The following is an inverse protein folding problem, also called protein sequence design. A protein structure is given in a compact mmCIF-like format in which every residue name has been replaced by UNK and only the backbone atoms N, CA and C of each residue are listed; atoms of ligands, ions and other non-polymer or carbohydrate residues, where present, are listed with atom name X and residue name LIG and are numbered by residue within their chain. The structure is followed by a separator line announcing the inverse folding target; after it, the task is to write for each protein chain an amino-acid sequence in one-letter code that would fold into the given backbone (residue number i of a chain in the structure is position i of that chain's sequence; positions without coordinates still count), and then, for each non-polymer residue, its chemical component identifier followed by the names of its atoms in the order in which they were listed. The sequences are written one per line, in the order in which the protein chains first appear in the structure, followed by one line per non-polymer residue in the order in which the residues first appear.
data_IF_656433749109
#
_entry.id   IF_656433749109
#
_cell.length_a   1.000
_cell.length_b   1.000
_cell.length_c   1.000
_cell.angle_alpha   90.00
_cell.angle_beta   90.00
_cell.angle_gamma   90.00
#
_symmetry.space_group_name_H-M   'P 1'
#
loop_
_entity.id
_entity.type
_entity.pdbx_description
1 polymer ?
#
# COMPACT_ATOMS: atom_id res chain seq x y z
N UNK A 1 -3.04 -11.05 -17.00
CA UNK A 1 -1.99 -12.07 -16.22
C UNK A 1 -2.82 -12.24 -14.78
N UNK A 2 -2.78 -13.44 -14.37
CA UNK A 2 -3.65 -13.41 -13.52
C UNK A 2 -2.67 -12.57 -11.86
N UNK A 3 -3.76 -11.72 -11.06
CA UNK A 3 -3.01 -11.65 -10.30
C UNK A 3 -3.96 -11.31 -8.43
N UNK A 4 -3.34 -12.82 -8.31
CA UNK A 4 -4.24 -13.26 -6.98
C UNK A 4 -3.89 -12.18 -5.90
N UNK A 5 -5.00 -12.56 -4.56
CA UNK A 5 -4.40 -11.88 -3.15
C UNK A 5 -3.30 -12.21 -2.93
N UNK A 6 -2.49 -11.61 -1.88
CA UNK A 6 -1.37 -12.13 -1.11
C UNK A 6 -2.10 -12.15 -0.28
N UNK A 7 -1.69 -13.99 0.79
CA UNK A 7 -2.26 -14.11 1.57
C UNK A 7 -1.60 -14.10 3.01
N UNK A 8 0.04 -14.47 2.68
CA UNK A 8 0.92 -14.43 3.05
C UNK A 8 2.15 -14.28 2.81
N UNK A 9 3.37 -13.55 3.28
CA UNK A 9 4.55 -13.56 3.27
C UNK A 9 5.41 -14.58 3.82
N UNK A 10 6.40 -15.56 2.78
CA UNK A 10 6.69 -17.46 3.48
C UNK A 10 7.77 -16.98 4.21
N UNK A 11 8.69 -15.68 3.78
CA UNK A 11 10.17 -15.39 4.41
C UNK A 11 9.81 -14.38 5.79
N UNK A 12 8.20 -13.77 6.14
CA UNK A 12 8.02 -12.57 6.90
C UNK A 12 8.72 -13.48 8.52
N UNK A 13 8.58 -14.00 8.87
CA UNK A 13 9.52 -14.25 10.22
C UNK A 13 11.49 -13.83 10.04
N UNK A 14 11.92 -14.35 8.89
CA UNK A 14 12.91 -14.15 8.46
C UNK A 14 13.44 -12.40 8.24
N UNK A 15 12.12 -11.51 7.54
CA UNK A 15 12.38 -10.22 7.45
C UNK A 15 11.94 -9.71 8.96
N UNK A 16 11.29 -9.91 9.79
CA UNK A 16 11.01 -9.75 11.24
C UNK A 16 12.56 -9.00 11.98
N UNK A 17 12.97 -10.31 12.40
CA UNK A 17 14.24 -11.05 12.65
C UNK A 17 15.48 -9.79 12.22
N UNK A 18 15.55 -9.82 10.99
CA UNK A 18 16.08 -8.23 10.59
C UNK A 18 16.13 -7.40 10.52
N UNK A 19 14.74 -6.85 10.64
CA UNK A 19 14.17 -5.78 11.10
C UNK A 19 14.27 -5.32 12.63
N UNK A 20 14.33 -6.28 13.63
CA UNK A 20 14.43 -6.53 14.86
C UNK A 20 16.22 -6.31 15.51
N UNK A 21 16.82 -6.12 14.15
CA UNK A 21 18.43 -6.19 14.51
C UNK A 21 18.83 -4.85 13.69
N UNK A 22 17.45 -4.02 13.33
CA UNK A 22 18.00 -2.63 12.95
C UNK A 22 18.74 -2.43 11.30
N UNK A 23 18.67 -3.89 10.67
CA UNK A 23 18.79 -3.60 9.40
C UNK A 23 17.78 -2.89 7.98
N UNK A 24 18.62 -2.38 7.67
CA UNK A 24 17.37 -1.77 6.06
C UNK A 24 17.32 -2.79 5.14
N UNK A 25 15.65 -3.59 5.20
CA UNK A 25 15.30 -4.62 4.41
C UNK A 25 14.77 -4.70 3.12
N UNK A 26 15.61 -4.99 2.02
CA UNK A 26 14.78 -4.95 0.96
C UNK A 26 13.85 -6.00 0.60
N UNK A 27 12.74 -5.87 0.33
CA UNK A 27 11.79 -7.38 0.27
C UNK A 27 10.82 -7.51 -0.86
N UNK A 28 9.63 -8.10 -0.64
CA UNK A 28 9.16 -8.30 -1.59
C UNK A 28 9.11 -7.82 -3.35
N UNK A 29 10.23 -7.72 -4.00
CA UNK A 29 10.59 -6.85 -4.96
C UNK A 29 9.61 -7.81 -5.95
N UNK A 30 8.97 -6.76 -6.94
CA UNK A 30 8.42 -6.79 -7.98
C UNK A 30 6.54 -7.90 -7.23
N UNK A 31 6.30 -7.30 -6.25
CA UNK A 31 4.86 -8.21 -5.38
C UNK A 31 5.28 -9.55 -4.77
N UNK A 32 6.87 -10.12 -4.99
CA UNK A 32 7.62 -11.27 -4.88
C UNK A 32 7.18 -12.50 -5.37
N UNK A 33 7.28 -13.70 -4.84
CA UNK A 33 7.35 -14.69 -5.58
C UNK A 33 5.98 -16.03 -5.98
N UNK A 34 4.98 -15.71 -6.36
CA UNK A 34 3.75 -16.42 -5.91
C UNK A 34 3.74 -17.93 -6.19
N UNK A 35 3.27 -17.99 -4.82
CA UNK A 35 3.66 -19.62 -4.48
C UNK A 35 2.01 -19.97 -3.65
N UNK A 36 2.23 -21.35 -4.26
CA UNK A 36 0.73 -21.60 -2.93
C UNK A 36 1.35 -23.25 -1.99
N UNK A 37 1.08 -23.40 -0.98
CA UNK A 37 1.47 -24.78 -0.73
C UNK A 37 0.43 -26.72 -1.28
N UNK A 38 0.81 -27.42 -1.53
CA UNK A 38 -0.39 -28.52 -1.58
C UNK A 38 -0.83 -29.19 -0.23
N UNK A 39 -1.19 -30.74 -0.50
CA UNK A 39 -1.71 -31.23 0.08
C UNK A 39 -0.67 -31.30 1.28
N UNK A 40 0.71 -31.72 0.71
CA UNK A 40 2.01 -32.18 1.35
C UNK A 40 2.65 -31.28 2.18
N UNK A 41 2.40 -30.19 1.75
CA UNK A 41 3.20 -28.94 2.36
C UNK A 41 4.27 -28.55 1.61
N UNK A 42 4.18 -29.15 0.24
CA UNK A 42 5.13 -28.55 -0.54
C UNK A 42 5.08 -26.94 -1.22
N UNK A 43 5.86 -26.24 -1.03
CA UNK A 43 6.05 -25.33 -2.00
C UNK A 43 5.99 -25.56 -3.59
N UNK A 44 5.20 -24.85 -4.01
CA UNK A 44 4.90 -24.97 -5.69
C UNK A 44 4.86 -23.29 -6.11
N UNK A 45 5.93 -23.18 -7.34
CA UNK A 45 5.20 -21.50 -8.18
C UNK A 45 4.61 -21.81 -8.70
N UNK A 46 3.70 -20.20 -9.24
CA UNK A 46 3.24 -20.16 -10.27
C UNK A 46 3.38 -18.58 -11.27
N UNK A 47 2.78 -19.14 -12.30
CA UNK A 47 3.07 -17.83 -13.50
C UNK A 47 1.93 -17.07 -13.41
N UNK A 48 2.24 -15.93 -11.97
CA UNK A 48 1.42 -14.88 -11.27
C UNK A 48 2.02 -13.61 -11.22
N UNK A 49 1.26 -12.50 -11.14
CA UNK A 49 1.89 -11.79 -10.41
C UNK A 49 1.36 -11.23 -9.45
N UNK A 50 1.64 -11.26 -8.37
CA UNK A 50 0.99 -10.27 -7.18
C UNK A 50 1.48 -8.77 -7.05
N UNK A 51 -0.03 -8.21 -6.67
CA UNK A 51 0.24 -6.94 -6.65
C UNK A 51 1.17 -6.17 -5.76
N UNK A 52 2.32 -5.09 -6.21
CA UNK A 52 3.26 -4.97 -5.19
C UNK A 52 2.61 -4.10 -4.00
N UNK A 53 1.49 -3.15 -3.94
CA UNK A 53 0.92 -2.64 -3.13
C UNK A 53 0.37 -3.06 -2.33
N UNK A 54 -0.66 -4.17 -2.58
CA UNK A 54 -0.87 -5.38 -1.52
C UNK A 54 -0.43 -5.82 -1.37
N UNK A 55 1.16 -6.60 -1.28
CA UNK A 55 1.49 -7.47 -0.28
C UNK A 55 2.65 -6.19 0.29
N UNK A 56 2.92 -5.24 -0.02
CA UNK A 56 3.35 -4.79 0.98
C UNK A 56 2.66 -3.49 1.73
N UNK A 57 1.11 -3.67 1.98
CA UNK A 57 0.21 -3.59 2.79
C UNK A 57 -0.12 -4.43 3.69
N UNK A 58 0.07 -5.93 3.41
CA UNK A 58 0.36 -7.35 4.11
C UNK A 58 1.29 -6.96 4.95
N UNK A 59 2.91 -7.04 4.09
CA UNK A 59 3.90 -6.91 5.05
C UNK A 59 4.10 -5.47 6.46
N UNK A 60 3.22 -4.56 6.18
CA UNK A 60 3.31 -2.86 7.01
C UNK A 60 2.42 -4.08 8.59
N UNK A 61 1.11 -4.53 7.78
CA UNK A 61 0.21 -5.13 8.74
C UNK A 61 0.99 -6.02 9.72
N UNK A 62 1.75 -7.21 9.11
CA UNK A 62 2.33 -7.85 9.58
C UNK A 62 3.74 -7.79 10.62
N UNK A 63 4.09 -6.38 10.46
CA UNK A 63 5.04 -5.59 11.17
C UNK A 63 5.09 -4.31 12.09
N UNK A 64 3.20 -4.60 12.14
CA UNK A 64 2.83 -3.55 13.05
C UNK A 64 3.68 -2.00 12.67
N UNK A 65 3.62 -2.07 11.17
CA UNK A 65 4.54 -0.52 11.15
C UNK A 65 3.93 0.39 11.46
N UNK A 66 4.34 1.74 12.09
CA UNK A 66 4.03 2.68 12.37
C UNK A 66 3.36 3.51 11.29
N UNK A 67 4.29 3.40 9.93
CA UNK A 67 3.86 4.35 8.93
C UNK A 67 3.83 3.30 7.31
N UNK A 68 3.17 3.49 7.18
CA UNK A 68 2.96 3.14 5.37
C UNK A 68 2.95 3.79 4.32
N UNK A 69 4.10 3.70 3.38
CA UNK A 69 4.33 5.05 2.44
C UNK A 69 4.42 3.91 1.15
N UNK A 70 3.74 5.24 -0.01
CA UNK A 70 3.95 4.68 -1.20
C UNK A 70 4.06 5.65 -2.20
N UNK A 71 5.17 5.63 -3.34
CA UNK A 71 5.94 6.09 -3.74
C UNK A 71 5.05 6.07 -4.98
N UNK A 72 4.60 7.23 -5.86
CA UNK A 72 4.31 7.28 -7.42
C UNK A 72 4.61 7.99 -8.21
N UNK A 73 4.04 8.34 -9.48
CA UNK A 73 4.78 9.35 -10.41
C UNK A 73 3.46 10.85 -10.16
N UNK A 74 2.72 10.97 -8.61
CA UNK A 74 2.39 12.18 -9.30
C UNK A 74 2.48 12.58 -7.74
N UNK A 75 2.59 13.81 -7.68
CA UNK A 75 2.52 14.68 -6.21
C UNK A 75 1.55 14.11 -4.95
N UNK A 76 0.40 14.15 -5.78
CA UNK A 76 -0.86 13.78 -4.79
C UNK A 76 -1.81 12.92 -5.20
N UNK A 77 -2.57 12.57 -4.18
CA UNK A 77 -4.28 12.12 -5.01
C UNK A 77 -5.13 13.30 -5.31
N UNK A 78 -5.29 13.22 -6.79
CA UNK A 78 -6.26 14.18 -7.00
C UNK A 78 -8.12 13.49 -7.23
N UNK A 79 -8.78 14.54 -6.86
CA UNK A 79 -10.44 14.56 -7.42
C UNK A 79 -10.51 15.47 -8.66
N UNK A 80 -11.84 14.43 -9.11
CA UNK A 80 -11.76 14.80 -10.93
C UNK A 80 -10.63 14.82 -11.36
N UNK A 81 -9.62 13.45 -11.47
CA UNK A 81 -8.34 13.09 -12.34
C UNK A 81 -8.95 13.13 -13.66
N UNK A 82 -10.33 13.03 -14.18
CA UNK A 82 -10.28 13.13 -16.05
C UNK A 82 -11.36 14.22 -15.94
N UNK A 83 -11.38 15.33 -15.36
CA UNK A 83 -11.79 16.62 -15.60
C UNK A 83 -10.98 17.47 -15.91
N UNK A 84 -10.68 19.03 -16.99
CA UNK A 84 -9.84 19.88 -17.03
C UNK A 84 -9.37 20.02 -15.71
N UNK A 85 -9.99 20.45 -14.48
CA UNK A 85 -9.47 20.81 -13.26
C UNK A 85 -9.66 19.48 -12.02
N UNK A 86 -8.35 19.15 -12.22
CA UNK A 86 -7.98 18.10 -11.07
C UNK A 86 -8.35 18.79 -9.78
N UNK A 87 -8.96 18.49 -8.66
CA UNK A 87 -8.20 18.86 -7.45
C UNK A 87 -7.45 18.19 -6.65
N UNK A 88 -6.41 18.62 -6.10
CA UNK A 88 -5.47 18.03 -5.37
C UNK A 88 -5.82 18.14 -3.65
N UNK A 89 -5.84 16.35 -2.90
CA UNK A 89 -6.63 16.55 -1.94
C UNK A 89 -5.13 16.09 -0.57
N UNK A 90 -4.57 16.84 -0.38
CA UNK A 90 -3.18 16.82 1.06
C UNK A 90 -3.47 15.93 1.91
N UNK A 91 -5.01 15.67 2.48
CA UNK A 91 -5.44 15.16 3.21
C UNK A 91 -6.66 14.11 2.80
N UNK A 92 -7.03 13.08 3.26
CA UNK A 92 -7.88 12.14 2.93
C UNK A 92 -8.26 11.44 4.46
N UNK A 93 -9.38 11.44 4.55
CA UNK A 93 -9.84 9.72 5.49
C UNK A 93 -10.19 8.55 4.91
N UNK A 94 -10.82 7.75 5.45
CA UNK A 94 -10.64 6.47 4.61
C UNK A 94 -11.65 6.54 4.25
N UNK A 95 -12.82 7.34 5.13
CA UNK A 95 -14.20 7.50 4.28
C UNK A 95 -14.76 8.06 3.01
N UNK A 96 -13.52 9.32 2.89
CA UNK A 96 -13.29 10.37 1.54
C UNK A 96 -12.91 9.56 0.56
N UNK A 97 -11.61 8.25 0.96
CA UNK A 97 -11.05 7.43 0.17
C UNK A 97 -11.79 6.40 -0.76
N UNK A 98 -13.05 5.73 0.34
CA UNK A 98 -13.96 5.02 -0.08
C UNK A 98 -14.94 5.27 -1.18
N UNK A 99 -15.43 6.52 -0.70
CA UNK A 99 -16.43 7.73 -1.75
C UNK A 99 -15.88 7.87 -2.92
N UNK A 100 -14.45 8.55 -3.23
CA UNK A 100 -13.77 8.60 -4.46
C UNK A 100 -14.10 7.54 -5.13
N UNK A 101 -13.51 6.34 -4.40
CA UNK A 101 -13.49 4.78 -4.88
C UNK A 101 -14.82 4.30 -5.50
N UNK A 102 -15.83 4.54 -4.93
CA UNK A 102 -17.49 4.47 -5.46
C UNK A 102 -17.31 5.29 -6.69
N UNK A 103 -17.12 6.44 -6.61
CA UNK A 103 -17.25 7.16 -7.48
C UNK A 103 -16.64 7.28 -9.02
N UNK A 104 -15.97 6.18 -8.83
CA UNK A 104 -14.70 5.82 -9.73
C UNK A 104 -13.68 6.54 -10.51
N UNK A 105 -13.37 7.26 -9.10
CA UNK A 105 -12.14 8.39 -9.35
C UNK A 105 -10.76 7.89 -9.10
N UNK A 106 -10.19 6.77 -8.98
CA UNK A 106 -9.39 6.21 -9.19
C UNK A 106 -9.07 4.48 -10.32
N UNK A 107 -8.29 5.57 -11.22
CA UNK A 107 -8.24 4.47 -12.16
C UNK A 107 -7.48 3.15 -12.00
N UNK A 108 -8.41 1.92 -12.79
CA UNK A 108 -7.72 0.55 -12.36
C UNK A 108 -6.10 0.28 -13.13
N UNK A 109 -5.31 -0.31 -12.28
CA UNK A 109 -4.37 -0.68 -12.52
C UNK A 109 -3.48 0.29 -12.07
N UNK A 110 -3.28 1.80 -11.61
CA UNK A 110 -2.60 2.80 -11.35
C UNK A 110 -3.05 3.30 -9.75
N UNK A 111 -3.78 3.89 -9.99
CA UNK A 111 -4.35 4.76 -8.53
C UNK A 111 -5.69 3.58 -7.15
N UNK A 112 -5.96 2.96 -7.98
CA UNK A 112 -7.11 2.02 -7.52
C UNK A 112 -6.25 1.16 -6.31
N UNK A 113 -5.07 0.46 -6.84
CA UNK A 113 -4.73 -0.88 -5.82
C UNK A 113 -3.72 0.15 -4.86
N UNK A 114 -3.01 1.00 -5.28
CA UNK A 114 -2.62 1.97 -3.60
C UNK A 114 -3.82 2.53 -2.47
N UNK A 115 -5.08 3.28 -3.25
CA UNK A 115 -5.89 3.17 -2.48
C UNK A 115 -6.54 2.41 -1.38
N UNK A 116 -6.57 0.78 -2.22
CA UNK A 116 -7.42 -0.48 -1.52
C UNK A 116 -6.08 -0.80 -0.20
N UNK A 117 -4.95 -0.83 -0.51
CA UNK A 117 -3.44 -0.95 0.35
C UNK A 117 -3.64 -0.12 1.16
N UNK A 118 -3.76 1.02 1.22
CA UNK A 118 -4.07 2.08 2.16
C UNK A 118 -4.37 1.90 3.22
N UNK A 119 -6.12 1.77 2.51
CA UNK A 119 -7.01 1.77 3.41
C UNK A 119 -7.45 0.68 4.44
N UNK A 120 -6.63 -0.50 3.16
CA UNK A 120 -6.64 -2.06 3.89
C UNK A 120 -5.72 -2.19 5.41
N UNK A 121 -4.51 -1.58 4.95
CA UNK A 121 -3.39 -0.90 5.80
C UNK A 121 -4.57 -0.49 7.02
N UNK A 122 -4.79 1.15 7.09
CA UNK A 122 -5.26 1.89 8.04
C UNK A 122 -6.42 0.98 8.50
N UNK A 123 -7.03 0.20 7.60
CA UNK A 123 -8.29 -1.10 8.45
C UNK A 123 -7.39 -2.08 9.27
N UNK A 124 -6.30 -2.51 9.36
CA UNK A 124 -5.65 -3.95 10.36
C UNK A 124 -5.27 -3.27 11.37
N UNK A 125 -4.56 -1.73 11.30
CA UNK A 125 -3.55 -1.25 12.45
C UNK A 125 -3.92 -0.09 12.61
N UNK A 126 -3.68 0.43 14.00
CA UNK A 126 -3.43 1.95 14.14
C UNK A 126 -1.73 2.64 13.09
N UNK A 127 -2.15 3.43 12.82
CA UNK A 127 -0.75 4.08 12.18
C UNK A 127 -1.32 5.23 10.83
N UNK A 128 -0.12 5.75 10.14
CA UNK A 128 -0.35 6.43 9.26
C UNK A 128 0.16 6.10 7.30
N UNK A 129 -0.71 6.20 6.92
CA UNK A 129 -0.28 6.14 5.28
C UNK A 129 -0.70 7.40 4.29
N UNK A 130 0.76 7.59 3.88
CA UNK A 130 0.93 8.65 2.68
C UNK A 130 1.08 8.42 1.34
N UNK A 131 0.89 8.67 0.64
CA UNK A 131 1.25 8.42 -0.70
C UNK A 131 2.50 9.78 -1.13
N UNK A 132 2.84 9.97 -2.26
CA UNK A 132 3.70 11.24 -2.76
C UNK A 132 5.01 10.55 -4.33
N UNK A 133 5.39 11.78 -4.40
CA UNK A 133 6.24 11.37 -5.36
C UNK A 133 7.82 10.81 -4.47
N UNK A 134 8.75 9.64 -5.31
CA UNK A 134 9.96 9.54 -4.70
C UNK A 134 10.83 10.31 -4.40
N UNK A 135 10.87 11.66 -4.89
CA UNK A 135 11.94 12.91 -4.54
C UNK A 135 11.30 13.30 -3.26
N UNK A 136 10.46 13.12 -3.16
CA UNK A 136 9.37 14.30 -1.92
C UNK A 136 9.35 13.14 -0.68
N UNK A 137 9.93 12.08 -0.64
CA UNK A 137 9.74 10.75 0.25
C UNK A 137 9.87 11.75 1.66
N UNK A 138 10.91 11.88 2.38
CA UNK A 138 11.04 12.65 3.35
C UNK A 138 10.15 14.11 4.04
N UNK A 139 9.76 14.45 2.90
CA UNK A 139 9.01 15.84 2.99
C UNK A 139 7.57 15.43 3.00
N UNK A 140 6.58 14.34 2.68
CA UNK A 140 5.84 14.06 3.04
C UNK A 140 5.58 12.64 3.51
N UNK A 141 6.92 11.94 4.99
CA UNK A 141 6.70 11.64 6.13
C UNK A 141 6.75 12.81 7.22
N UNK A 142 7.35 14.25 6.75
CA UNK A 142 7.14 15.23 7.76
C UNK A 142 5.68 15.79 7.83
N UNK A 143 5.11 15.69 6.60
CA UNK A 143 3.92 15.94 6.39
C UNK A 143 3.43 17.74 5.73
N UNK A 144 4.66 17.69 5.14
CA UNK A 144 4.81 18.45 4.24
C UNK A 144 4.71 18.52 2.24
N UNK A 145 4.56 16.99 1.86
CA UNK A 145 4.08 16.63 0.84
C UNK A 145 3.48 15.73 1.00
N UNK A 146 3.25 15.19 -0.68
CA UNK A 146 2.02 13.64 -1.01
C UNK A 146 0.52 14.18 0.13
N UNK A 147 -0.10 12.80 0.01
CA UNK A 147 -1.45 12.85 0.09
C UNK A 147 -1.29 11.98 1.82
N UNK A 148 -1.69 12.58 2.57
CA UNK A 148 -1.45 11.59 3.78
C UNK A 148 -3.37 11.09 4.00
N UNK A 149 -3.48 9.80 4.57
CA UNK A 149 -4.55 9.12 4.38
C UNK A 149 -5.16 8.70 5.79
N UNK A 150 -5.71 8.91 6.80
CA UNK A 150 -6.16 8.55 7.88
C UNK A 150 -7.25 7.53 8.03
N UNK A 151 -7.76 6.62 9.31
CA UNK A 151 -9.04 6.24 9.60
C UNK A 151 -9.44 7.51 10.21
N UNK A 152 -10.70 8.30 9.60
CA UNK A 152 -11.04 9.15 9.94
C UNK A 152 -11.70 8.87 11.85
N UNK A 153 -11.22 10.15 12.42
CA UNK A 153 -11.89 9.99 13.53
C UNK A 153 -13.18 11.10 14.16
N UNK A 154 -14.42 10.98 14.35
CA UNK A 154 -15.58 11.40 15.26
C UNK A 154 -14.65 12.09 16.18
N UNK A 155 -14.38 13.55 16.03
CA UNK A 155 -13.58 14.32 17.18
C UNK A 155 -13.80 13.82 18.48
#
# INVERSE_FOLDING_TARGET
MASPLPQRIVQLPTIRRLVDLDVTVICCGGGGIPVSRDGDDRIRGHEAVIDKDRVSMQLAVHLEASRFVITTSVDRVYEGWLTDTPTPRPELTVAEVEALAAAGEFPPGSMAPKMEAMVGYLEAIDGEAVICLPGDLVAAVDGQAGTRIRRGGRP
#
